data_IF_636491907131
#
_entry.id   IF_636491907131
#
_cell.length_a   1.000
_cell.length_b   1.000
_cell.length_c   1.000
_cell.angle_alpha   90.00
_cell.angle_beta   90.00
_cell.angle_gamma   90.00
#
_symmetry.space_group_name_H-M   'P 1'
#
loop_
_entity.id
_entity.type
_entity.pdbx_description
1 polymer ?
#
# COMPACT_ATOMS: atom_id res chain seq x y z
N UNK A 1 -17.04 -32.81 36.21
CA UNK A 1 -17.56 -31.89 36.12
C UNK A 1 -16.98 -30.77 34.65
N UNK A 2 -18.38 -30.69 33.88
CA UNK A 2 -17.73 -30.45 32.67
C UNK A 2 -18.38 -28.67 32.34
N UNK A 3 -17.30 -28.08 32.57
CA UNK A 3 -17.83 -26.51 31.95
C UNK A 3 -16.27 -25.24 31.98
N UNK A 4 -15.75 -25.14 30.81
CA UNK A 4 -16.61 -23.95 30.03
C UNK A 4 -16.37 -23.99 27.84
N UNK A 5 -17.68 -24.51 27.13
CA UNK A 5 -17.17 -24.54 26.14
C UNK A 5 -16.67 -22.45 26.25
N UNK A 6 -15.66 -22.23 26.06
CA UNK A 6 -15.09 -20.98 25.08
C UNK A 6 -14.65 -20.95 24.03
N UNK A 7 -16.43 -19.93 23.63
CA UNK A 7 -16.87 -19.67 22.70
C UNK A 7 -15.81 -19.07 21.22
N UNK A 8 -15.68 -19.95 19.87
CA UNK A 8 -14.71 -19.60 19.39
C UNK A 8 -14.82 -19.01 18.04
N UNK A 9 -15.98 -17.49 18.87
CA UNK A 9 -16.59 -17.12 17.95
C UNK A 9 -16.30 -15.57 17.93
N UNK A 10 -15.50 -15.01 18.87
CA UNK A 10 -14.98 -13.54 18.70
C UNK A 10 -13.46 -13.70 18.00
N UNK A 11 -12.82 -14.33 17.46
CA UNK A 11 -11.54 -14.48 16.88
C UNK A 11 -12.19 -13.99 15.15
N UNK A 12 -13.53 -13.92 14.73
CA UNK A 12 -14.04 -13.48 13.47
C UNK A 12 -14.65 -12.34 13.27
N UNK A 13 -14.53 -11.08 14.47
CA UNK A 13 -14.92 -10.00 14.26
C UNK A 13 -13.61 -9.09 14.64
N UNK A 14 -12.34 -9.44 15.02
CA UNK A 14 -11.15 -8.51 15.29
C UNK A 14 -10.75 -8.46 13.79
N UNK A 15 -10.32 -8.82 13.37
CA UNK A 15 -9.86 -8.65 11.42
C UNK A 15 -10.37 -7.62 10.50
N UNK A 16 -11.29 -7.08 10.73
CA UNK A 16 -12.29 -6.30 9.69
C UNK A 16 -12.10 -4.78 10.28
N UNK A 17 -10.89 -4.61 11.34
CA UNK A 17 -11.20 -2.86 11.34
C UNK A 17 -9.55 -2.49 12.34
N UNK A 18 -8.79 -2.88 11.06
CA UNK A 18 -7.47 -2.34 10.81
C UNK A 18 -6.97 -1.49 9.36
N UNK A 19 -7.84 -0.94 9.21
CA UNK A 19 -7.83 0.16 8.38
C UNK A 19 -7.85 1.91 8.90
N UNK A 20 -6.51 1.66 9.43
CA UNK A 20 -6.29 3.15 10.15
C UNK A 20 -5.22 3.26 8.82
N UNK A 21 -6.45 4.61 7.92
CA UNK A 21 -5.38 5.32 6.66
C UNK A 21 -4.74 6.07 7.24
N UNK A 22 -3.56 5.80 7.66
CA UNK A 22 -2.48 6.70 8.48
C UNK A 22 -1.75 7.46 7.02
N UNK A 23 -1.94 8.55 7.54
CA UNK A 23 -1.84 9.73 6.18
C UNK A 23 -0.37 10.29 6.35
N UNK A 24 0.01 9.26 6.37
CA UNK A 24 1.45 9.32 6.61
C UNK A 24 2.77 9.16 5.08
N UNK A 25 3.44 10.08 5.20
CA UNK A 25 4.19 10.35 3.31
C UNK A 25 5.42 9.73 3.58
N UNK A 26 6.24 8.69 3.09
CA UNK A 26 7.24 8.12 3.03
C UNK A 26 8.38 8.56 1.79
N UNK A 27 9.23 8.86 2.45
CA UNK A 27 10.38 9.39 1.38
C UNK A 27 11.11 8.24 0.77
N UNK A 28 11.37 8.45 -0.36
CA UNK A 28 12.04 7.61 -1.70
C UNK A 28 12.55 6.45 -0.64
N UNK A 29 13.72 6.92 0.13
CA UNK A 29 14.14 5.77 0.55
C UNK A 29 13.88 5.04 1.93
N UNK A 30 12.42 5.66 1.97
CA UNK A 30 11.56 4.58 3.52
C UNK A 30 11.08 3.40 1.82
N UNK A 31 10.80 4.10 1.16
CA UNK A 31 9.68 2.92 0.03
C UNK A 31 11.01 1.90 -0.45
N UNK A 32 11.98 2.34 -0.83
CA UNK A 32 13.11 1.51 -0.97
C UNK A 32 13.21 0.28 0.40
N UNK A 33 13.11 0.62 1.69
CA UNK A 33 13.53 -0.59 2.37
C UNK A 33 11.90 -1.16 2.69
N UNK A 34 11.31 -0.46 2.50
CA UNK A 34 9.89 -1.22 2.66
C UNK A 34 9.67 -2.12 1.11
N UNK A 35 9.55 -1.92 0.15
CA UNK A 35 9.17 -2.80 -1.18
C UNK A 35 10.26 -3.42 -1.44
N UNK A 36 11.40 -3.27 -0.68
CA UNK A 36 12.81 -4.33 -0.86
C UNK A 36 13.28 -3.90 -2.23
N UNK A 37 12.73 -2.96 -3.10
CA UNK A 37 13.29 -2.58 -4.78
C UNK A 37 14.56 -1.36 -4.17
N UNK A 38 15.25 -2.08 -5.60
CA UNK A 38 16.28 -0.80 -6.07
C UNK A 38 15.78 0.92 -6.46
N UNK A 39 15.77 1.46 -5.93
CA UNK A 39 15.82 2.67 -7.11
C UNK A 39 15.45 2.67 -8.42
N UNK A 40 16.15 1.62 -8.65
CA UNK A 40 16.00 2.00 -10.53
C UNK A 40 15.17 1.29 -10.97
N UNK A 41 14.59 0.20 -10.17
CA UNK A 41 14.07 -0.59 -10.38
C UNK A 41 12.17 0.18 -10.03
N UNK A 42 12.47 1.11 -8.76
CA UNK A 42 11.58 1.57 -8.46
C UNK A 42 10.92 2.90 -9.43
N UNK A 43 11.57 2.90 -10.11
CA UNK A 43 11.16 4.44 -10.84
C UNK A 43 10.86 3.28 -12.71
N UNK A 44 11.90 2.18 -12.79
CA UNK A 44 11.11 1.34 -13.93
C UNK A 44 10.14 0.97 -13.81
N UNK A 45 9.35 0.89 -12.74
CA UNK A 45 7.97 0.13 -12.19
C UNK A 45 7.10 1.71 -12.23
N UNK A 46 7.32 2.86 -12.50
CA UNK A 46 6.88 4.26 -12.34
C UNK A 46 6.38 4.25 -13.37
N UNK A 47 7.55 3.65 -14.44
CA UNK A 47 7.30 4.30 -16.26
C UNK A 47 6.31 3.17 -16.63
N UNK A 48 6.22 1.77 -16.25
CA UNK A 48 5.35 0.87 -16.28
C UNK A 48 3.86 0.83 -15.91
N UNK A 49 3.52 1.92 -15.21
CA UNK A 49 2.62 1.97 -14.27
C UNK A 49 2.21 1.03 -13.13
N UNK A 50 3.44 0.14 -12.82
CA UNK A 50 3.40 -0.90 -11.56
C UNK A 50 3.39 0.40 -10.43
N UNK A 51 3.67 0.74 -10.45
CA UNK A 51 3.43 2.10 -8.94
C UNK A 51 3.22 3.16 -9.54
N UNK A 52 2.53 3.85 -8.09
CA UNK A 52 2.56 5.63 -8.93
C UNK A 52 3.59 6.61 -8.53
N UNK A 53 3.15 7.45 -9.10
CA UNK A 53 3.97 8.72 -9.35
C UNK A 53 4.25 9.42 -7.84
N UNK A 54 4.98 9.72 -7.47
CA UNK A 54 5.34 10.28 -6.37
C UNK A 54 4.88 11.65 -6.28
N UNK A 55 4.44 12.01 -5.11
CA UNK A 55 3.64 13.56 -4.67
C UNK A 55 5.29 14.23 -4.39
N UNK A 56 5.44 15.66 -4.86
CA UNK A 56 6.39 16.51 -4.43
C UNK A 56 6.21 17.35 -3.30
N UNK A 57 7.22 17.01 -2.49
CA UNK A 57 6.82 17.79 -1.17
C UNK A 57 7.78 19.24 -0.92
N UNK A 58 8.48 19.18 -1.68
CA UNK A 58 9.64 20.47 -2.12
C UNK A 58 10.41 20.37 -2.80
N UNK A 59 11.52 21.58 -3.28
CA UNK A 59 12.32 21.98 -4.28
C UNK A 59 13.23 20.23 -4.90
N UNK A 60 13.87 19.61 -3.94
CA UNK A 60 14.73 18.35 -3.61
C UNK A 60 13.74 17.35 -3.00
N UNK A 61 12.61 17.01 -2.67
CA UNK A 61 12.15 16.39 -2.01
C UNK A 61 10.57 15.48 -2.39
N UNK A 62 10.62 14.52 -2.41
CA UNK A 62 9.73 13.75 -2.93
C UNK A 62 8.86 12.66 -1.81
N UNK A 63 7.43 12.18 -2.46
CA UNK A 63 7.04 10.85 -1.35
C UNK A 63 6.12 10.05 -1.72
N UNK A 64 6.00 9.30 -1.22
CA UNK A 64 4.12 8.45 -1.16
C UNK A 64 3.46 8.56 -0.70
N UNK A 65 1.77 8.12 -0.24
CA UNK A 65 1.35 8.11 1.15
C UNK A 65 1.46 6.76 1.07
N UNK A 66 1.56 6.48 2.89
CA UNK A 66 1.67 4.92 2.66
C UNK A 66 0.62 3.94 2.43
N UNK A 67 -0.37 4.14 2.38
CA UNK A 67 -1.70 3.61 2.10
C UNK A 67 -1.45 3.11 1.04
N UNK A 68 -0.65 3.82 0.36
CA UNK A 68 -0.50 3.41 -1.61
C UNK A 68 0.26 1.98 -1.39
N UNK A 69 1.62 2.58 -1.04
CA UNK A 69 2.68 1.84 -0.79
C UNK A 69 2.44 0.15 0.08
N UNK A 70 1.72 0.22 0.91
CA UNK A 70 1.46 -0.94 1.13
C UNK A 70 0.04 -1.86 0.97
N UNK A 71 -1.01 -1.18 -0.23
CA UNK A 71 -1.48 -1.68 -1.14
C UNK A 71 -1.29 -2.42 -2.30
N UNK A 72 -0.29 -2.07 -2.35
CA UNK A 72 0.53 -2.42 -3.76
C UNK A 72 1.73 -3.63 -3.54
N UNK A 73 2.36 -3.37 -2.21
CA UNK A 73 2.52 -4.62 -1.69
C UNK A 73 2.13 -5.71 -1.03
N UNK A 74 0.56 -5.40 -0.27
CA UNK A 74 -0.11 -6.38 -0.56
C UNK A 74 -0.68 -7.19 -2.06
N UNK A 75 -0.78 -6.20 -3.10
CA UNK A 75 -1.67 -6.87 -3.89
C UNK A 75 0.09 -7.85 -4.77
N UNK A 76 1.11 -7.42 -4.91
CA UNK A 76 2.54 -8.35 -4.89
C UNK A 76 2.44 -9.59 -4.28
N UNK A 77 2.20 -9.72 -2.82
CA UNK A 77 2.53 -10.71 -1.68
C UNK A 77 1.22 -11.73 -2.74
N UNK A 78 -0.36 -11.04 -2.67
CA UNK A 78 -0.60 -11.75 -3.19
C UNK A 78 -0.41 -12.41 -4.40
N UNK A 79 0.20 -12.10 -5.46
CA UNK A 79 0.39 -12.90 -6.39
C UNK A 79 -0.14 -12.29 -7.72
N UNK A 80 -0.84 -10.59 -7.18
CA UNK A 80 -1.25 -10.48 -8.62
C UNK A 80 -0.49 -9.86 -10.09
N UNK A 81 -1.19 -10.38 -11.15
CA UNK A 81 -0.37 -9.98 -12.69
C UNK A 81 -0.14 -8.63 -12.45
N UNK A 82 0.71 -8.17 -13.35
CA UNK A 82 0.99 -6.40 -13.58
C UNK A 82 0.29 -5.75 -14.41
N UNK A 83 -1.00 -6.53 -14.62
CA UNK A 83 -2.39 -5.69 -15.14
C UNK A 83 -3.11 -5.44 -14.31
N UNK A 84 -3.40 -6.15 -13.00
CA UNK A 84 -3.80 -6.07 -11.89
C UNK A 84 -3.49 -4.79 -11.02
N UNK A 85 -2.14 -5.04 -11.12
CA UNK A 85 -1.58 -3.50 -10.27
C UNK A 85 -1.78 -2.54 -10.48
N UNK A 86 -1.90 -2.59 -12.60
CA UNK A 86 -1.86 -1.22 -12.89
C UNK A 86 -2.96 -0.88 -12.53
N UNK A 87 -4.63 -1.62 -13.17
CA UNK A 87 -5.72 -0.96 -12.38
C UNK A 87 -5.50 -0.56 -10.89
N UNK A 88 -4.95 -1.23 -9.70
CA UNK A 88 -5.24 -1.11 -8.86
C UNK A 88 -4.49 0.78 -8.53
N UNK A 89 -3.09 0.75 -9.04
CA UNK A 89 -2.65 1.97 -8.97
C UNK A 89 -3.73 3.13 -9.70
N UNK A 90 -3.92 2.80 -10.65
CA UNK A 90 -4.96 3.85 -11.54
C UNK A 90 -6.13 4.40 -10.69
N UNK A 91 -6.73 3.10 -9.70
CA UNK A 91 -7.75 3.32 -9.12
C UNK A 91 -6.96 4.42 -7.79
N UNK A 92 -6.12 3.82 -6.94
CA UNK A 92 -5.18 4.66 -5.76
C UNK A 92 -5.29 6.14 -6.17
N UNK A 93 -4.17 6.22 -7.68
CA UNK A 93 -4.40 7.64 -7.66
C UNK A 93 -5.67 8.45 -8.58
N UNK A 94 -6.11 7.84 -8.94
CA UNK A 94 -7.87 8.65 -8.82
C UNK A 94 -8.33 8.86 -7.04
N UNK A 95 -8.18 7.79 -6.53
CA UNK A 95 -8.84 8.27 -5.29
C UNK A 95 -8.08 9.13 -4.59
N UNK A 96 -6.86 9.43 -4.46
CA UNK A 96 -5.76 10.54 -3.84
C UNK A 96 -5.94 11.94 -4.97
N UNK A 97 -6.88 12.19 -5.87
CA UNK A 97 -7.43 13.39 -6.38
C UNK A 97 -8.53 13.88 -6.25
N UNK A 98 -9.14 12.74 -5.86
CA UNK A 98 -10.89 13.15 -5.46
C UNK A 98 -10.78 13.87 -3.39
N UNK A 99 -9.33 13.26 -2.47
CA UNK A 99 -9.35 13.72 -1.40
C UNK A 99 -8.44 15.12 -0.85
N UNK A 100 -8.51 15.99 -2.55
CA UNK A 100 -7.27 17.11 -2.53
C UNK A 100 -8.71 17.78 -2.93
#
# INVERSE_FOLDING_TARGET
>A
MPVCSGNNQEVLSVTKEIQTTNLNIQRRRQVEARTGLSRSTLYLYISQGLFPRPINLGPRSIGWPDYEIDAINAARIAGKSDEEIRALVARLVAARKTMA
#
